data_IF_466281448929
#
_entry.id   IF_466281448929
#
_cell.length_a   1.000
_cell.length_b   1.000
_cell.length_c   1.000
_cell.angle_alpha   90.00
_cell.angle_beta   90.00
_cell.angle_gamma   90.00
#
_symmetry.space_group_name_H-M   'P 1'
#
loop_
_entity.id
_entity.type
_entity.pdbx_description
1 polymer ?
#
# COMPACT_ATOMS: atom_id res chain seq x y z
N UNK A 1 1.46 31.94 -9.61
CA UNK A 1 0.72 31.15 -10.13
C UNK A 1 0.73 29.46 -10.14
N UNK A 2 -0.22 28.88 -9.80
CA UNK A 2 -0.29 27.54 -9.63
C UNK A 2 -0.88 27.06 -10.85
N UNK A 3 0.47 26.69 -11.69
CA UNK A 3 0.72 25.88 -13.27
C UNK A 3 -0.62 24.67 -13.02
N UNK A 4 -1.53 24.71 -13.57
CA UNK A 4 -1.97 23.03 -13.08
C UNK A 4 -1.27 22.58 -14.57
N UNK A 5 -0.95 21.09 -13.85
CA UNK A 5 0.30 20.24 -15.22
C UNK A 5 -0.94 19.81 -15.82
N UNK A 6 -1.15 19.80 -17.08
CA UNK A 6 -2.26 19.12 -17.42
C UNK A 6 -1.74 17.53 -17.87
N UNK A 7 -2.47 16.94 -16.68
CA UNK A 7 -1.74 15.21 -17.32
C UNK A 7 -2.54 14.28 -18.03
N UNK A 8 -2.66 14.70 -19.36
CA UNK A 8 -3.48 14.20 -20.17
C UNK A 8 -2.91 12.88 -20.50
N UNK A 9 -4.02 11.90 -20.14
CA UNK A 9 -4.41 11.19 -19.96
C UNK A 9 -2.90 9.66 -21.16
N UNK A 10 -2.32 9.66 -21.23
CA UNK A 10 -1.00 9.25 -21.80
C UNK A 10 -0.13 8.44 -21.31
N UNK A 11 -0.16 6.99 -20.75
CA UNK A 11 0.88 6.57 -20.28
C UNK A 11 0.75 5.79 -18.77
N UNK A 12 1.85 4.82 -18.78
CA UNK A 12 1.86 4.43 -17.51
C UNK A 12 1.96 5.46 -16.17
N UNK A 13 1.87 4.74 -14.35
CA UNK A 13 2.61 5.43 -13.64
C UNK A 13 3.90 6.32 -14.05
N UNK A 14 4.40 5.30 -14.01
CA UNK A 14 6.05 5.83 -14.38
C UNK A 14 5.97 7.17 -15.30
N UNK A 15 5.19 7.02 -16.10
CA UNK A 15 5.02 8.50 -17.08
C UNK A 15 4.49 8.99 -16.04
N UNK A 16 3.53 9.47 -15.95
CA UNK A 16 2.50 10.12 -15.17
C UNK A 16 3.50 10.91 -13.82
N UNK A 17 4.40 10.14 -13.52
CA UNK A 17 5.44 10.54 -11.80
C UNK A 17 6.83 11.20 -12.81
N UNK A 18 7.57 10.64 -13.99
CA UNK A 18 8.22 11.51 -14.77
C UNK A 18 7.80 12.88 -15.23
N UNK A 19 6.76 13.13 -16.08
CA UNK A 19 6.10 14.37 -16.70
C UNK A 19 6.03 15.60 -15.67
N UNK A 20 5.69 15.05 -14.03
CA UNK A 20 6.30 15.78 -12.84
C UNK A 20 7.64 16.60 -12.81
N UNK A 21 8.71 16.05 -13.69
CA UNK A 21 9.74 16.39 -13.30
C UNK A 21 10.55 16.16 -11.43
N UNK A 22 9.81 15.62 -10.69
CA UNK A 22 10.37 16.58 -9.24
C UNK A 22 9.47 15.15 -8.45
N UNK A 23 10.22 15.16 -7.35
CA UNK A 23 9.87 13.51 -6.69
C UNK A 23 8.40 13.73 -5.75
N UNK A 24 7.55 13.26 -5.77
CA UNK A 24 6.17 13.05 -5.29
C UNK A 24 6.59 12.17 -3.97
N UNK A 25 6.24 12.63 -3.00
CA UNK A 25 6.37 12.21 -1.33
C UNK A 25 5.42 10.92 -1.43
N UNK A 26 6.14 9.89 -0.85
CA UNK A 26 5.54 8.39 -0.54
C UNK A 26 5.65 7.55 -2.25
N UNK A 27 6.44 8.21 -2.95
CA UNK A 27 6.75 7.31 -4.60
C UNK A 27 8.05 7.44 -4.88
N UNK A 28 8.14 6.82 -5.23
CA UNK A 28 10.06 6.47 -5.73
C UNK A 28 9.91 7.20 -6.86
N UNK A 29 11.25 7.78 -7.19
CA UNK A 29 11.94 8.43 -8.10
C UNK A 29 12.05 7.33 -9.20
N UNK A 30 11.96 7.63 -9.90
CA UNK A 30 11.87 6.88 -11.80
C UNK A 30 13.43 7.43 -13.11
N UNK A 31 13.94 6.22 -12.99
CA UNK A 31 15.09 7.41 -13.55
C UNK A 31 14.35 6.37 -14.97
N UNK A 32 15.73 6.41 -16.10
CA UNK A 32 15.44 6.20 -17.56
C UNK A 32 14.85 4.62 -17.35
N UNK A 33 13.88 4.64 -18.50
CA UNK A 33 13.69 3.13 -19.06
C UNK A 33 14.09 2.71 -20.63
N UNK A 34 14.27 1.64 -20.28
CA UNK A 34 15.00 1.23 -21.72
C UNK A 34 14.38 -0.26 -22.31
N UNK A 35 14.29 -0.83 -22.98
CA UNK A 35 14.53 -1.85 -23.94
C UNK A 35 15.93 -2.31 -24.33
N UNK A 36 16.44 -3.96 -23.77
CA UNK A 36 16.86 -4.64 -24.14
C UNK A 36 17.49 -5.43 -25.74
N UNK A 37 18.08 -4.46 -26.39
CA UNK A 37 18.18 -4.81 -27.67
C UNK A 37 18.53 -6.35 -28.05
N UNK A 38 18.28 -7.04 -28.78
CA UNK A 38 18.64 -8.80 -29.05
C UNK A 38 19.86 -8.58 -29.79
N UNK A 39 20.77 -7.95 -29.95
CA UNK A 39 22.36 -8.07 -30.34
C UNK A 39 23.07 -7.46 -29.16
N UNK A 40 24.31 -8.46 -29.59
CA UNK A 40 25.13 -8.04 -28.39
C UNK A 40 26.16 -6.81 -28.78
N UNK A 41 25.88 -5.94 -29.56
CA UNK A 41 27.06 -5.20 -30.23
C UNK A 41 26.17 -3.35 -30.06
N UNK A 42 24.67 -3.85 -29.43
CA UNK A 42 24.01 -2.55 -28.87
C UNK A 42 23.64 -2.89 -27.59
N UNK A 43 23.32 -1.93 -26.58
CA UNK A 43 23.30 -2.36 -25.66
C UNK A 43 21.62 -1.68 -24.86
N UNK A 44 21.29 -0.77 -25.45
CA UNK A 44 19.62 -0.51 -25.12
C UNK A 44 18.81 0.84 -26.29
N UNK A 45 17.77 0.40 -26.63
CA UNK A 45 17.05 1.44 -27.19
C UNK A 45 15.73 2.00 -26.26
N UNK A 46 16.17 3.49 -26.91
CA UNK A 46 14.98 4.83 -25.56
C UNK A 46 14.20 4.99 -26.57
N UNK A 47 13.47 4.61 -27.56
CA UNK A 47 11.96 4.21 -28.02
C UNK A 47 11.40 3.43 -28.01
N UNK A 48 10.76 3.41 -27.12
CA UNK A 48 9.55 2.25 -26.72
C UNK A 48 8.63 2.53 -27.37
N UNK A 49 7.71 3.69 -28.50
CA UNK A 49 6.65 3.98 -28.98
C UNK A 49 7.05 3.69 -30.57
N UNK A 50 8.47 3.29 -30.90
CA UNK A 50 8.84 3.25 -32.50
C UNK A 50 8.75 1.48 -32.43
N UNK A 51 8.98 0.61 -31.54
CA UNK A 51 9.12 -0.75 -31.82
C UNK A 51 7.37 -1.50 -31.39
N UNK A 52 6.73 -0.92 -30.74
CA UNK A 52 5.42 -1.14 -30.06
C UNK A 52 4.23 -1.12 -31.35
N UNK A 53 4.47 -0.68 -32.29
CA UNK A 53 4.14 -0.12 -33.71
C UNK A 53 4.31 -1.22 -34.78
N UNK A 54 5.49 -2.23 -34.62
CA UNK A 54 5.98 -2.59 -35.59
C UNK A 54 5.13 -4.44 -35.43
N UNK A 55 5.19 -4.82 -34.20
CA UNK A 55 4.19 -6.64 -34.32
C UNK A 55 3.85 -6.44 -33.11
N UNK A 56 2.98 -7.57 -32.66
CA UNK A 56 2.64 -8.18 -31.95
C UNK A 56 3.79 -8.88 -30.61
N UNK A 57 5.17 -7.88 -30.40
CA UNK A 57 6.06 -8.46 -29.85
C UNK A 57 6.13 -8.30 -28.25
N UNK A 58 6.36 -9.46 -27.22
CA UNK A 58 6.57 -9.02 -26.13
C UNK A 58 8.38 -8.62 -25.69
N UNK A 59 8.41 -7.30 -25.72
CA UNK A 59 9.92 -7.21 -25.58
C UNK A 59 9.67 -6.78 -23.97
N UNK A 60 11.42 -7.65 -23.01
CA UNK A 60 11.41 -7.29 -22.21
C UNK A 60 11.67 -5.39 -21.76
N UNK A 61 11.22 -5.11 -20.69
CA UNK A 61 11.69 -3.40 -19.87
C UNK A 61 12.51 -3.87 -19.10
N UNK A 62 13.39 -2.58 -18.84
CA UNK A 62 14.20 -2.54 -17.60
C UNK A 62 13.37 -0.86 -17.36
N UNK A 63 12.97 -1.05 -16.05
CA UNK A 63 13.13 0.48 -15.11
C UNK A 63 14.04 0.66 -14.19
N UNK A 64 14.68 1.98 -14.61
CA UNK A 64 15.35 1.93 -13.57
C UNK A 64 14.81 2.22 -12.04
N UNK A 65 14.98 2.58 -11.13
CA UNK A 65 13.80 3.36 -9.83
C UNK A 65 15.57 3.53 -9.40
N UNK A 66 15.68 4.99 -9.00
CA UNK A 66 16.57 6.20 -8.55
C UNK A 66 16.07 5.46 -6.66
N UNK A 67 15.20 5.27 -6.10
CA UNK A 67 14.54 5.69 -4.90
C UNK A 67 15.48 4.15 -4.41
N UNK A 68 16.18 3.56 -3.13
CA UNK A 68 16.38 2.41 -2.70
C UNK A 68 15.84 2.66 -1.69
N UNK A 69 14.73 1.19 -1.87
CA UNK A 69 14.16 0.84 -0.83
C UNK A 69 14.59 -0.45 0.17
N UNK A 70 14.49 -0.60 1.37
CA UNK A 70 14.41 -1.90 2.62
C UNK A 70 12.93 -1.93 3.06
N UNK A 71 12.94 -3.78 2.69
CA UNK A 71 11.81 -4.40 3.56
C UNK A 71 11.42 -3.98 4.49
N UNK A 72 10.20 -3.63 5.01
CA UNK A 72 9.75 -3.11 6.25
C UNK A 72 10.21 -3.75 7.50
N UNK A 73 10.18 -5.70 7.53
CA UNK A 73 10.86 -5.79 8.22
C UNK A 73 12.37 -5.86 9.21
N UNK A 74 12.87 -4.77 8.12
CA UNK A 74 14.01 -4.18 8.77
C UNK A 74 13.71 -3.46 9.07
N UNK A 75 13.00 -2.41 9.77
CA UNK A 75 12.51 -1.90 10.63
C UNK A 75 13.30 -1.44 12.14
N UNK A 76 14.07 -0.71 12.64
CA UNK A 76 14.90 -0.49 13.61
C UNK A 76 14.14 -0.73 14.84
N UNK A 77 12.46 -0.01 14.85
CA UNK A 77 11.44 -0.12 15.55
C UNK A 77 10.14 0.69 15.17
N UNK A 78 9.03 0.23 16.12
CA UNK A 78 7.75 0.56 16.00
C UNK A 78 7.61 2.16 14.87
N UNK A 79 8.61 3.24 16.11
CA UNK A 79 8.51 4.13 15.50
C UNK A 79 8.61 4.54 14.01
N UNK A 80 9.76 3.44 13.48
CA UNK A 80 10.16 3.54 12.02
C UNK A 80 8.98 3.00 11.36
N UNK A 81 8.71 1.66 11.76
CA UNK A 81 7.78 1.17 10.86
C UNK A 81 6.13 2.17 10.51
N UNK A 82 5.61 2.46 11.78
CA UNK A 82 4.21 3.13 11.25
C UNK A 82 4.96 4.53 10.63
N UNK A 83 6.00 5.17 10.57
CA UNK A 83 6.68 6.64 9.47
C UNK A 83 6.55 6.08 8.22
N UNK A 84 7.36 4.43 8.16
CA UNK A 84 6.99 4.22 6.28
C UNK A 84 5.85 3.80 5.59
N UNK A 85 5.04 3.23 6.83
CA UNK A 85 3.60 2.92 6.61
C UNK A 85 2.71 4.24 6.37
N UNK A 86 2.84 5.29 6.82
CA UNK A 86 2.33 6.58 6.54
C UNK A 86 2.83 7.39 5.25
N UNK A 87 3.79 7.51 5.64
CA UNK A 87 4.70 7.66 4.23
C UNK A 87 3.85 6.63 3.00
N UNK A 88 3.63 5.51 3.12
CA UNK A 88 3.46 4.89 1.74
C UNK A 88 1.75 4.88 1.59
N UNK A 89 1.29 5.27 2.34
CA UNK A 89 -0.13 5.61 2.71
C UNK A 89 -0.19 6.93 2.00
N UNK A 90 0.46 8.27 2.19
CA UNK A 90 0.58 9.49 1.34
C UNK A 90 0.67 9.16 -0.25
N UNK A 91 1.38 8.40 -0.55
CA UNK A 91 2.20 7.53 -1.82
C UNK A 91 0.76 7.41 -2.44
N UNK A 92 -0.19 6.26 -1.69
CA UNK A 92 -0.91 5.94 -2.27
C UNK A 92 -2.10 7.04 -2.32
N UNK A 93 -2.49 7.86 -1.86
CA UNK A 93 -3.05 9.39 -2.07
C UNK A 93 -2.73 10.06 -3.18
N UNK A 94 -1.51 10.17 -3.56
CA UNK A 94 -0.76 10.80 -4.74
C UNK A 94 -0.83 10.02 -6.01
N UNK A 95 -0.44 8.98 -5.89
CA UNK A 95 -1.16 8.19 -6.52
C UNK A 95 -2.35 8.03 -7.63
N UNK A 96 -3.48 8.21 -6.58
CA UNK A 96 -4.83 8.35 -6.25
C UNK A 96 -5.25 9.32 -7.38
N UNK A 97 -4.29 10.70 -6.81
CA UNK A 97 -4.93 11.76 -7.17
C UNK A 97 -4.10 12.62 -8.73
N UNK A 98 -3.13 11.09 -8.90
CA UNK A 98 -2.83 10.84 -10.32
C UNK A 98 -3.20 10.27 -11.11
N UNK A 99 -4.42 9.98 -10.81
CA UNK A 99 -5.77 8.83 -11.25
C UNK A 99 -5.55 7.83 -11.19
N UNK A 100 -4.71 7.05 -10.34
CA UNK A 100 -4.45 5.20 -10.98
C UNK A 100 -4.81 4.83 -9.32
N UNK A 101 -4.87 3.73 -9.71
CA UNK A 101 -5.05 2.70 -8.18
C UNK A 101 -4.33 1.39 -7.54
N UNK A 102 -3.67 1.53 -7.09
CA UNK A 102 -2.72 0.56 -6.53
C UNK A 102 -2.69 -0.81 -6.97
N UNK A 103 -3.81 -1.68 -6.00
CA UNK A 103 -4.25 -2.69 -6.26
C UNK A 103 -3.24 -4.24 -6.09
N UNK A 104 -2.35 -3.90 -5.80
CA UNK A 104 -0.77 -5.00 -5.11
C UNK A 104 -0.58 -4.12 -3.70
N UNK A 105 -1.19 -3.57 -2.81
CA UNK A 105 -0.18 -3.00 -1.53
C UNK A 105 -0.21 -4.24 -0.67
N UNK A 106 1.33 -4.53 -0.71
CA UNK A 106 1.63 -5.71 0.81
C UNK A 106 2.99 -5.37 1.08
N UNK A 107 3.52 -6.30 2.20
CA UNK A 107 4.73 -6.27 2.69
C UNK A 107 5.91 -5.97 2.07
N UNK A 108 5.90 -6.76 0.27
CA UNK A 108 6.93 -6.95 -0.11
C UNK A 108 6.35 -5.43 -1.32
N UNK A 109 5.64 -5.07 -1.19
CA UNK A 109 5.70 -3.67 -2.35
C UNK A 109 5.40 -2.37 -1.39
N UNK A 110 6.00 -2.59 -0.14
CA UNK A 110 5.80 -1.33 0.76
C UNK A 110 7.56 -1.13 1.19
N UNK A 111 7.71 0.12 1.87
CA UNK A 111 9.42 -0.02 1.74
C UNK A 111 9.61 1.23 2.84
N UNK A 112 10.95 0.54 3.79
CA UNK A 112 11.64 2.07 4.35
C UNK A 112 12.49 2.74 3.26
N UNK A 113 12.99 3.76 3.41
CA UNK A 113 13.39 4.98 2.30
C UNK A 113 14.81 5.79 3.29
N UNK A 114 15.62 5.90 2.88
CA UNK A 114 15.92 7.10 3.68
C UNK A 114 15.70 8.15 3.47
N UNK A 115 15.37 9.50 4.30
CA UNK A 115 14.57 10.58 4.05
C UNK A 115 14.67 10.78 2.49
N UNK A 116 13.40 11.42 2.14
CA UNK A 116 13.26 12.23 0.79
C UNK A 116 12.66 13.40 0.80
N UNK A 117 13.24 13.93 0.25
CA UNK A 117 12.54 15.32 -0.02
C UNK A 117 11.39 15.01 -1.44
N UNK A 118 9.99 15.53 -0.90
CA UNK A 118 9.04 15.53 -1.94
C UNK A 118 7.88 16.52 -1.99
N UNK A 119 6.87 16.32 -3.11
CA UNK A 119 5.59 17.17 -3.02
C UNK A 119 4.68 16.25 -2.96
N UNK A 120 3.50 16.58 -2.37
CA UNK A 120 2.11 16.01 -2.77
C UNK A 120 1.43 16.94 -3.77
N UNK A 121 0.74 15.57 -4.14
CA UNK A 121 -0.36 16.35 -5.30
C UNK A 121 -1.54 16.90 -4.48
N UNK A 122 -1.78 17.87 -4.91
CA UNK A 122 -3.30 18.42 -4.90
C UNK A 122 -4.46 17.62 -6.33
N UNK A 123 -5.42 18.12 -4.97
CA UNK A 123 -6.63 17.76 -5.58
C UNK A 123 -7.43 18.04 -7.20
N UNK A 124 -6.57 19.40 -7.39
CA UNK A 124 -6.61 20.08 -9.00
C UNK A 124 -5.42 19.00 -9.87
N UNK A 125 -4.92 18.24 -9.40
CA UNK A 125 -4.15 17.94 -9.67
C UNK A 125 -2.47 18.64 -9.85
N UNK A 126 -2.71 19.39 -9.43
CA UNK A 126 -1.57 20.85 -9.26
C UNK A 126 -0.25 19.97 -8.05
N UNK A 127 0.71 20.82 -8.05
CA UNK A 127 1.94 20.26 -7.07
C UNK A 127 1.68 21.35 -5.54
N UNK A 128 1.92 20.65 -4.64
CA UNK A 128 1.23 21.14 -3.37
C UNK A 128 3.20 21.96 -2.83
N UNK A 129 3.21 22.29 -1.37
CA UNK A 129 3.99 22.54 -1.12
C UNK A 129 5.22 21.27 -0.53
N UNK A 130 6.43 21.47 -0.73
CA UNK A 130 7.55 20.30 -0.26
C UNK A 130 7.35 20.47 1.24
N UNK A 131 7.46 19.24 1.81
CA UNK A 131 6.77 18.69 3.23
C UNK A 131 7.95 18.00 3.90
N UNK A 132 7.64 18.05 4.97
CA UNK A 132 8.54 16.89 5.20
C UNK A 132 9.52 15.79 4.39
N UNK A 133 10.76 15.62 4.95
CA UNK A 133 11.24 14.08 4.33
C UNK A 133 10.44 12.77 4.50
N UNK A 134 10.16 12.16 3.45
CA UNK A 134 9.28 10.96 3.12
C UNK A 134 10.33 9.74 3.60
N UNK A 135 10.16 8.94 4.64
CA UNK A 135 10.85 7.96 5.11
C UNK A 135 10.42 6.54 4.34
N UNK A 136 9.24 6.38 4.11
CA UNK A 136 8.83 5.40 3.00
C UNK A 136 8.05 5.69 2.02
N UNK A 137 7.82 4.43 1.06
CA UNK A 137 7.26 4.88 0.38
C UNK A 137 6.22 3.37 -0.40
N UNK A 138 4.84 3.74 -0.99
CA UNK A 138 5.14 2.71 -2.06
C UNK A 138 5.27 1.89 -3.37
N UNK A 139 5.51 0.90 -3.84
CA UNK A 139 6.40 0.48 -4.72
C UNK A 139 5.83 -0.57 -5.83
N UNK A 140 5.56 -1.10 -6.85
CA UNK A 140 5.33 -1.83 -7.71
C UNK A 140 4.08 -1.51 -8.28
N UNK A 141 3.96 -1.28 -9.28
CA UNK A 141 2.87 -0.20 -9.97
C UNK A 141 2.28 -1.12 -11.10
N UNK A 142 2.72 -2.47 -11.28
CA UNK A 142 2.93 -3.30 -12.57
C UNK A 142 1.26 -3.85 -13.03
N UNK A 143 0.53 -3.63 -11.45
CA UNK A 143 -1.03 -3.80 -11.01
C UNK A 143 -2.05 -2.52 -11.25
N UNK A 144 -0.94 -1.60 -11.28
CA UNK A 144 -2.00 -0.02 -11.20
C UNK A 144 -3.12 -0.14 -12.32
N UNK A 145 -4.16 0.59 -12.50
CA UNK A 145 -5.16 1.07 -13.01
C UNK A 145 -5.17 2.27 -12.70
N UNK A 146 -5.82 3.08 -14.09
CA UNK A 146 -6.73 3.92 -14.10
C UNK A 146 -8.01 3.95 -13.64
N UNK A 147 -8.06 5.12 -12.65
CA UNK A 147 -9.67 4.71 -12.09
C UNK A 147 -10.75 4.99 -12.52
N UNK A 148 -10.89 6.09 -13.79
CA UNK A 148 -11.75 6.33 -15.16
C UNK A 148 -11.76 5.41 -16.05
N UNK A 149 -10.73 3.94 -15.87
CA UNK A 149 -10.77 3.31 -17.43
C UNK A 149 -12.10 2.07 -17.00
N UNK A 150 -12.40 2.13 -18.25
CA UNK A 150 -13.67 1.40 -18.64
C UNK A 150 -13.71 0.04 -18.51
N UNK A 151 -12.46 -0.40 -18.57
CA UNK A 151 -11.77 -1.69 -18.80
C UNK A 151 -11.76 -2.47 -17.20
N UNK A 152 -11.88 -1.46 -16.23
CA UNK A 152 -11.52 -2.02 -14.90
C UNK A 152 -12.33 -3.28 -14.78
N UNK A 153 -13.85 -3.51 -15.25
CA UNK A 153 -14.11 -4.65 -15.03
C UNK A 153 -13.48 -5.94 -15.79
N UNK A 154 -12.75 -5.78 -16.96
CA UNK A 154 -12.20 -6.99 -17.66
C UNK A 154 -11.20 -7.29 -16.93
N UNK A 155 -10.20 -6.09 -16.38
CA UNK A 155 -8.96 -6.15 -15.38
C UNK A 155 -9.87 -6.88 -13.84
N UNK A 156 -11.05 -7.01 -13.87
CA UNK A 156 -11.46 -7.11 -12.51
C UNK A 156 -10.82 -8.87 -11.54
N UNK A 157 -10.15 -9.38 -12.32
CA UNK A 157 -9.18 -10.41 -11.78
C UNK A 157 -8.69 -10.03 -10.29
N UNK A 158 -8.92 -10.73 -9.24
CA UNK A 158 -8.60 -11.04 -7.73
C UNK A 158 -6.95 -11.20 -7.71
N UNK A 159 -6.54 -10.08 -7.67
CA UNK A 159 -4.88 -9.27 -7.74
C UNK A 159 -4.99 -8.76 -6.45
N UNK A 160 -3.71 -8.98 -5.71
CA UNK A 160 -3.46 -8.67 -4.65
C UNK A 160 -2.78 -9.98 -3.83
N UNK A 161 -1.63 -10.21 -3.30
CA UNK A 161 -1.18 -11.07 -1.95
C UNK A 161 -2.36 -11.24 -1.09
N UNK A 162 -2.98 -12.68 -1.18
CA UNK A 162 -4.03 -12.71 -0.31
C UNK A 162 -4.20 -12.25 1.08
N UNK A 163 -3.05 -12.32 1.83
CA UNK A 163 -2.63 -12.00 3.29
C UNK A 163 -3.02 -10.25 3.52
N UNK A 164 -3.11 -9.41 2.66
CA UNK A 164 -3.11 -8.06 2.47
C UNK A 164 -4.26 -7.84 1.96
N UNK A 165 -4.80 -8.73 0.84
CA UNK A 165 -6.16 -8.21 -0.12
C UNK A 165 -7.42 -7.89 0.87
N UNK A 166 -8.08 -6.74 0.61
CA UNK A 166 -9.60 -6.50 1.76
C UNK A 166 -10.03 -7.35 1.27
N UNK A 167 -10.95 -7.29 2.60
CA UNK A 167 -12.15 -8.22 3.24
C UNK A 167 -12.80 -8.46 2.15
N UNK A 168 -13.82 -7.09 1.52
CA UNK A 168 -14.50 -7.06 0.52
C UNK A 168 -14.49 -7.82 -0.67
N UNK A 169 -12.67 -7.51 -1.14
CA UNK A 169 -12.14 -8.43 -2.32
C UNK A 169 -12.25 -9.79 -2.10
N UNK A 170 -12.08 -10.37 -1.64
CA UNK A 170 -11.87 -11.93 -0.57
C UNK A 170 -13.47 -12.56 -0.50
N UNK A 171 -14.70 -11.32 -0.14
CA UNK A 171 -15.52 -12.37 0.52
C UNK A 171 -16.77 -12.42 -1.03
N UNK A 172 -16.35 -11.68 -1.88
CA UNK A 172 -17.87 -10.91 -2.62
C UNK A 172 -17.88 -12.23 -4.09
N UNK A 173 -19.40 -12.52 -4.25
CA UNK A 173 -19.65 -13.50 -5.05
C UNK A 173 -19.38 -13.24 -6.43
N UNK A 174 -19.39 -11.33 -6.69
CA UNK A 174 -19.28 -10.95 -7.71
C UNK A 174 -18.05 -10.57 -7.75
N UNK A 175 -17.08 -10.22 -8.62
CA UNK A 175 -15.74 -9.07 -8.25
C UNK A 175 -15.67 -8.06 -8.45
N UNK A 176 -15.51 -7.23 -7.14
CA UNK A 176 -16.01 -5.95 -6.66
C UNK A 176 -14.63 -5.52 -7.38
N UNK A 177 -15.04 -3.85 -7.14
CA UNK A 177 -14.21 -3.02 -7.94
C UNK A 177 -13.22 -2.17 -7.06
N UNK A 178 -11.82 -3.11 -7.10
CA UNK A 178 -10.54 -2.34 -6.20
C UNK A 178 -10.87 -1.36 -6.03
N UNK A 179 -11.17 -0.51 -5.53
CA UNK A 179 -11.04 0.81 -4.84
C UNK A 179 -9.86 1.04 -3.96
N UNK A 180 -9.66 2.35 -4.27
CA UNK A 180 -8.32 2.99 -3.28
C UNK A 180 -8.68 2.58 -2.00
N UNK A 181 -9.75 2.50 -1.04
CA UNK A 181 -10.30 2.14 -0.24
C UNK A 181 -9.48 0.69 0.40
N UNK A 182 -9.60 -0.02 -0.43
CA UNK A 182 -9.44 -1.13 -0.23
C UNK A 182 -7.43 -1.39 -0.51
N UNK A 183 -6.62 -0.13 -1.01
CA UNK A 183 -5.19 -0.18 -0.69
C UNK A 183 -5.22 0.54 0.71
N UNK A 184 -5.75 1.36 1.27
CA UNK A 184 -5.86 1.54 2.75
C UNK A 184 -5.96 0.62 3.91
N UNK A 185 -7.26 -0.77 3.46
CA UNK A 185 -7.46 -1.38 4.28
C UNK A 185 -5.78 -2.31 4.32
N UNK A 186 -5.48 -2.25 3.05
CA UNK A 186 -3.94 -3.25 2.81
C UNK A 186 -3.29 -3.04 3.67
N UNK A 187 -2.71 -1.60 3.76
CA UNK A 187 -1.80 -1.32 4.99
C UNK A 187 -1.88 -1.45 6.48
N UNK A 188 -3.66 -1.65 6.75
CA UNK A 188 -3.50 -1.95 8.11
C UNK A 188 -3.05 -3.62 8.61
N UNK A 189 -3.55 -4.45 7.05
CA UNK A 189 -2.93 -5.57 7.48
C UNK A 189 -1.10 -5.98 7.01
N UNK A 190 -1.00 -5.11 6.25
CA UNK A 190 0.63 -5.23 6.21
C UNK A 190 1.20 -4.60 7.71
N UNK A 191 0.63 -3.76 8.46
CA UNK A 191 1.10 -3.59 10.07
C UNK A 191 1.06 -4.82 10.91
N UNK A 192 0.15 -5.23 10.73
CA UNK A 192 -0.39 -6.59 11.86
C UNK A 192 0.67 -7.58 10.79
N UNK A 193 0.99 -7.76 9.72
CA UNK A 193 1.46 -8.94 9.05
C UNK A 193 3.34 -8.83 9.65
N UNK A 194 3.67 -7.37 9.82
CA UNK A 194 4.85 -6.82 10.12
C UNK A 194 5.63 -7.32 11.32
N UNK A 195 4.37 -6.45 12.54
CA UNK A 195 4.65 -6.41 13.94
C UNK A 195 4.38 -8.47 13.77
N UNK A 196 3.42 -8.91 13.94
CA UNK A 196 3.52 -10.23 14.17
C UNK A 196 4.81 -11.10 14.01
N UNK A 197 5.16 -10.83 12.11
CA UNK A 197 6.51 -12.15 12.75
C UNK A 197 7.78 -10.78 12.68
N UNK A 198 7.72 -9.67 13.08
CA UNK A 198 8.47 -8.89 13.95
C UNK A 198 9.02 -9.80 15.29
N UNK A 199 7.58 -10.01 16.17
CA UNK A 199 7.72 -10.12 17.34
C UNK A 199 8.42 -11.64 17.59
N UNK A 200 8.03 -12.22 16.59
CA UNK A 200 8.53 -13.87 16.57
C UNK A 200 9.44 -14.10 16.48
N UNK A 201 10.48 -13.45 15.50
CA UNK A 201 12.13 -13.16 15.12
C UNK A 201 12.37 -12.83 15.89
N UNK A 202 12.09 -11.70 17.19
CA UNK A 202 13.00 -10.88 17.75
C UNK A 202 13.14 -11.55 19.19
N UNK A 203 11.73 -12.34 19.95
CA UNK A 203 11.69 -13.10 20.82
C UNK A 203 12.49 -14.43 20.92
N UNK A 204 13.50 -14.92 19.71
CA UNK A 204 13.65 -15.82 19.58
C UNK A 204 13.33 -17.30 19.95
N UNK A 205 14.13 -18.58 20.42
CA UNK A 205 13.87 -19.86 20.65
C UNK A 205 12.50 -19.65 20.98
N UNK A 206 11.74 -18.68 21.98
CA UNK A 206 10.86 -18.83 22.67
C UNK A 206 9.88 -17.76 22.52
N UNK A 207 8.97 -17.51 21.58
CA UNK A 207 7.82 -16.44 20.85
C UNK A 207 6.93 -16.83 21.82
N UNK A 208 6.20 -15.46 22.25
CA UNK A 208 5.24 -15.67 22.55
C UNK A 208 4.09 -15.62 22.22
N UNK A 209 3.36 -16.87 22.61
CA UNK A 209 2.43 -17.62 22.05
C UNK A 209 0.90 -17.03 21.28
N UNK A 210 0.76 -16.08 21.67
CA UNK A 210 0.05 -14.37 20.78
C UNK A 210 0.50 -14.11 19.78
N UNK A 211 2.11 -13.96 19.40
CA UNK A 211 2.27 -13.77 18.53
C UNK A 211 2.59 -14.72 17.40
N UNK A 212 2.65 -15.77 18.02
CA UNK A 212 2.55 -17.00 17.28
C UNK A 212 1.45 -17.68 16.51
N UNK A 213 0.33 -17.62 17.06
CA UNK A 213 -0.99 -17.25 16.72
C UNK A 213 -1.42 -16.39 16.23
N UNK A 214 -0.88 -15.00 16.17
CA UNK A 214 -1.13 -14.11 15.34
C UNK A 214 -0.66 -14.15 13.95
N UNK A 215 0.35 -14.34 13.59
CA UNK A 215 1.08 -14.98 12.86
C UNK A 215 0.42 -16.19 11.69
N UNK A 216 0.02 -17.34 12.71
CA UNK A 216 -0.98 -18.12 12.58
C UNK A 216 -2.42 -18.16 11.93
N UNK A 217 -2.89 -16.96 12.38
CA UNK A 217 -4.24 -16.63 11.89
C UNK A 217 -4.08 -15.86 10.89
N UNK A 218 -2.76 -15.14 10.44
CA UNK A 218 -2.29 -14.25 8.99
C UNK A 218 -1.80 -15.18 8.10
N UNK A 219 -1.57 -16.37 8.38
CA UNK A 219 -1.17 -17.11 7.34
C UNK A 219 -2.60 -17.63 6.18
N UNK A 220 -2.09 -17.91 4.79
CA UNK A 220 -3.39 -18.08 4.24
C UNK A 220 -2.95 -19.78 3.23
N UNK A 221 -2.12 -20.05 3.72
CA UNK A 221 -1.78 -21.42 3.18
C UNK A 221 -3.13 -22.35 3.09
N UNK A 222 -2.79 -22.94 1.78
CA UNK A 222 -4.27 -23.46 1.34
C UNK A 222 -5.41 -23.42 2.06
N UNK A 223 -5.76 -22.01 2.01
CA UNK A 223 -7.08 -21.29 2.49
C UNK A 223 -7.54 -21.11 1.25
N UNK A 224 -8.87 -21.08 1.22
CA UNK A 224 -9.94 -20.81 -0.09
C UNK A 224 -9.64 -19.16 0.65
N UNK A 225 -10.10 -18.17 -0.42
CA UNK A 225 -10.34 -16.60 -0.10
C UNK A 225 -11.50 -16.32 0.59
N UNK A 226 -12.46 -17.25 1.14
CA UNK A 226 -13.90 -16.91 2.00
C UNK A 226 -13.09 -17.06 3.18
N UNK A 227 -12.21 -18.17 3.20
CA UNK A 227 -11.77 -18.45 4.88
C UNK A 227 -10.76 -17.61 5.27
N UNK A 228 -9.77 -16.52 4.05
CA UNK A 228 -9.17 -16.08 4.68
C UNK A 228 -10.34 -14.37 4.77
N UNK A 229 -10.93 -14.42 4.37
CA UNK A 229 -12.01 -13.57 4.88
C UNK A 229 -12.47 -13.26 5.63
N UNK A 230 -12.76 -14.89 6.11
CA UNK A 230 -13.90 -15.09 7.84
C UNK A 230 -12.70 -15.14 8.80
N UNK A 231 -11.28 -15.55 8.89
CA UNK A 231 -10.05 -15.07 9.85
C UNK A 231 -10.21 -13.59 9.95
N UNK A 232 -10.00 -12.90 8.99
CA UNK A 232 -9.59 -11.31 8.88
C UNK A 232 -11.06 -10.81 9.42
N UNK A 233 -12.37 -11.40 9.24
CA UNK A 233 -13.04 -10.68 9.94
C UNK A 233 -13.13 -10.88 11.57
N UNK A 234 -12.95 -12.43 11.89
CA UNK A 234 -12.49 -12.42 13.17
C UNK A 234 -11.13 -11.63 13.79
N UNK A 235 -10.60 -11.89 13.00
CA UNK A 235 -8.95 -10.61 13.61
C UNK A 235 -9.67 -9.66 13.53
N UNK A 236 -10.65 -8.75 13.03
CA UNK A 236 -10.82 -7.74 12.90
C UNK A 236 -11.11 -7.33 14.50
N UNK A 237 -12.19 -8.11 14.86
CA UNK A 237 -12.87 -7.94 15.45
C UNK A 237 -11.90 -7.82 17.18
N UNK A 238 -11.06 -8.99 16.72
CA UNK A 238 -10.04 -8.96 18.11
C UNK A 238 -9.35 -7.53 18.17
N UNK A 239 -8.82 -7.16 17.31
CA UNK A 239 -8.36 -5.80 16.64
C UNK A 239 -8.72 -4.63 17.35
N UNK A 240 -10.01 -4.13 16.78
CA UNK A 240 -11.13 -3.47 17.30
C UNK A 240 -10.78 -3.49 18.92
N UNK A 241 -11.17 -4.16 19.74
CA UNK A 241 -11.12 -4.46 21.35
C UNK A 241 -10.15 -4.65 21.82
N UNK A 242 -8.68 -4.44 21.34
CA UNK A 242 -7.39 -4.68 22.21
C UNK A 242 -7.62 -3.46 23.45
N UNK A 243 -6.98 -4.38 24.39
CA UNK A 243 -7.16 -3.31 25.62
C UNK A 243 -5.35 -3.69 25.94
N UNK A 244 -4.97 -2.34 26.66
CA UNK A 244 -3.52 -2.74 27.59
C UNK A 244 -3.44 -3.91 27.98
N UNK A 245 -4.23 -4.27 28.52
CA UNK A 245 -4.32 -6.26 29.17
C UNK A 245 -4.05 -7.44 27.97
N UNK A 246 -4.40 -6.93 26.82
CA UNK A 246 -4.58 -8.04 25.80
C UNK A 246 -3.49 -7.28 24.40
N UNK A 247 -2.80 -6.49 24.48
CA UNK A 247 -2.33 -5.88 23.59
C UNK A 247 -0.95 -6.51 23.53
N UNK A 248 -0.24 -7.27 24.91
CA UNK A 248 1.27 -7.58 24.95
C UNK A 248 2.15 -7.09 23.92
N UNK A 249 2.72 -7.49 23.26
CA UNK A 249 3.83 -6.90 22.25
C UNK A 249 3.10 -6.44 20.92
N UNK A 250 1.75 -6.04 20.94
CA UNK A 250 0.99 -4.84 20.29
C UNK A 250 1.14 -4.07 21.12
N UNK A 251 1.76 -3.55 21.91
CA UNK A 251 0.95 -2.36 23.12
C UNK A 251 1.45 -1.06 22.24
N UNK A 252 2.79 -0.91 22.07
CA UNK A 252 3.18 0.28 20.74
C UNK A 252 2.69 0.76 20.05
N UNK A 253 1.46 -0.24 19.21
CA UNK A 253 0.81 0.02 18.11
C UNK A 253 -0.20 0.02 18.25
N UNK A 254 -1.17 -0.39 19.67
CA UNK A 254 -2.64 -0.66 20.44
C UNK A 254 -3.43 0.31 19.72
N UNK A 255 -3.51 1.92 19.84
CA UNK A 255 -4.30 2.77 19.99
C UNK A 255 -4.67 2.74 18.08
N UNK A 256 -3.24 2.90 17.51
CA UNK A 256 -3.41 2.71 16.05
C UNK A 256 -4.12 1.83 15.82
N UNK A 257 -3.71 0.45 16.25
CA UNK A 257 -4.70 -0.76 15.58
C UNK A 257 -6.06 -0.72 15.66
N UNK A 258 -6.22 -0.29 16.76
CA UNK A 258 -7.90 0.12 17.52
C UNK A 258 -8.37 1.04 16.47
N UNK A 259 -8.23 1.81 16.66
CA UNK A 259 -8.74 3.01 15.62
C UNK A 259 -8.45 2.66 14.30
N UNK A 260 -7.50 2.32 13.80
CA UNK A 260 -7.24 2.00 12.26
C UNK A 260 -8.45 1.10 11.45
N UNK A 261 -8.45 -0.35 12.87
CA UNK A 261 -9.67 -1.40 12.31
C UNK A 261 -10.90 -0.94 12.46
N UNK A 262 -11.26 0.41 13.23
CA UNK A 262 -12.07 1.27 13.41
C UNK A 262 -12.92 1.68 11.93
N UNK A 263 -11.93 1.97 11.21
CA UNK A 263 -11.81 2.40 9.90
C UNK A 263 -12.10 1.62 9.07
N UNK A 264 -11.31 0.61 9.20
CA UNK A 264 -11.84 -0.93 8.30
C UNK A 264 -12.78 -1.66 8.52
N UNK A 265 -13.36 -1.53 9.66
CA UNK A 265 -14.80 -1.87 9.33
C UNK A 265 -16.17 -1.01 9.48
N UNK A 266 -15.88 0.06 9.46
CA UNK A 266 -16.80 1.35 8.89
C UNK A 266 -16.79 0.76 7.07
N UNK A 267 -15.66 1.10 6.67
CA UNK A 267 -15.14 0.66 4.89
C UNK A 267 -16.30 -0.47 4.86
N UNK A 268 -15.84 -1.37 5.14
CA UNK A 268 -16.53 -3.25 4.86
C UNK A 268 -17.85 -2.88 5.41
N UNK A 269 -18.24 -2.38 6.32
CA UNK A 269 -19.88 -2.38 6.13
C UNK A 269 -20.59 -1.50 5.39
N UNK A 270 -19.89 -0.31 5.13
CA UNK A 270 -20.74 0.17 3.98
C UNK A 270 -20.45 -0.06 2.32
N UNK A 271 -19.53 -1.28 2.44
CA UNK A 271 -19.47 -2.11 1.44
C UNK A 271 -20.28 -2.85 0.89
N UNK A 272 -20.43 -3.82 2.21
CA UNK A 272 -21.25 -4.43 2.18
C UNK A 272 -23.13 -3.93 2.38
N UNK A 273 -23.44 -2.81 2.27
CA UNK A 273 -24.54 -1.83 2.28
C UNK A 273 -24.66 -1.19 0.88
N UNK A 274 -24.29 -1.15 -0.17
CA UNK A 274 -23.96 -0.47 -1.44
C UNK A 274 -25.11 -1.67 -1.81
N UNK A 275 -25.85 -0.80 -2.92
CA UNK A 275 -26.89 -1.42 -4.40
C UNK A 275 -26.00 -2.12 -6.12
N UNK A 276 -26.41 -2.91 -6.29
CA UNK A 276 -25.53 -3.29 -7.43
C UNK A 276 -25.34 -2.28 -8.53
N UNK A 277 -26.20 -1.27 -8.37
CA UNK A 277 -25.53 -0.33 -9.00
C UNK A 277 -24.89 1.03 -8.45
N UNK A 278 -24.27 1.10 -7.41
CA UNK A 278 -23.71 1.91 -6.58
C UNK A 278 -22.14 0.85 -6.43
N UNK A 279 -21.59 0.44 -7.12
CA UNK A 279 -20.33 -0.55 -6.85
C UNK A 279 -19.29 0.20 -6.59
N UNK A 280 -19.10 1.74 -6.44
CA UNK A 280 -17.83 2.44 -6.42
C UNK A 280 -18.25 3.50 -5.23
N UNK A 281 -16.63 3.68 -4.18
CA UNK A 281 -17.35 4.79 -3.29
C UNK A 281 -17.16 6.08 -4.16
N UNK A 282 -17.48 7.54 -4.26
CA UNK A 282 -16.94 8.51 -4.51
C UNK A 282 -15.58 9.28 -4.18
N UNK A 283 -15.25 10.40 -5.35
CA UNK A 283 -13.79 10.92 -4.70
C UNK A 283 -13.91 11.45 -3.71
N UNK A 284 -15.30 12.13 -3.32
CA UNK A 284 -15.40 12.82 -2.05
C UNK A 284 -15.17 12.11 -0.83
N UNK A 285 -15.55 10.43 -0.86
CA UNK A 285 -15.22 9.38 -0.07
C UNK A 285 -14.47 9.12 0.31
N UNK A 286 -13.61 8.43 -0.86
CA UNK A 286 -11.88 8.33 -0.89
C UNK A 286 -11.03 9.03 -0.49
N UNK A 287 -11.24 10.47 -0.53
CA UNK A 287 -10.71 11.56 0.03
C UNK A 287 -10.71 11.98 1.50
N UNK A 288 -12.23 11.35 2.24
CA UNK A 288 -12.32 11.52 3.53
C UNK A 288 -11.75 10.35 4.13
N UNK A 289 -11.83 8.99 3.60
CA UNK A 289 -11.19 8.00 4.07
C UNK A 289 -9.77 8.26 3.90
N UNK A 290 -8.85 8.68 2.98
CA UNK A 290 -7.63 8.90 3.06
C UNK A 290 -7.18 9.77 4.28
N UNK A 291 -8.37 10.85 4.36
CA UNK A 291 -7.79 11.53 5.56
C UNK A 291 -8.10 11.23 7.24
N UNK A 292 -9.21 10.41 7.17
CA UNK A 292 -9.20 9.73 8.23
C UNK A 292 -8.19 8.43 8.68
N UNK A 293 -7.36 7.40 7.94
CA UNK A 293 -6.71 6.86 7.81
C UNK A 293 -5.36 7.64 8.40
N UNK A 294 -4.99 8.75 7.41
CA UNK A 294 -3.72 9.58 7.78
C UNK A 294 -3.68 10.21 9.20
N UNK A 295 -4.80 10.37 9.32
CA UNK A 295 -4.96 11.08 10.72
C UNK A 295 -4.58 10.15 12.10
N UNK A 296 -5.41 9.08 11.74
CA UNK A 296 -4.71 7.85 12.91
C UNK A 296 -3.17 7.75 12.58
N UNK A 297 -2.66 7.42 11.60
CA UNK A 297 -1.48 6.75 11.67
C UNK A 297 -0.51 8.32 12.10
N UNK A 298 -1.25 9.72 11.84
CA UNK A 298 -0.06 10.69 12.68
C UNK A 298 -0.02 10.62 14.16
N UNK A 299 -1.63 10.72 14.64
CA UNK A 299 -2.05 11.04 16.08
C UNK A 299 -1.37 10.06 16.83
N UNK A 300 -0.93 7.84 16.42
CA UNK A 300 -0.50 7.06 16.84
C UNK A 300 0.99 6.80 16.50
N UNK A 301 1.80 7.65 16.13
CA UNK A 301 3.15 7.23 15.74
C UNK A 301 3.42 6.83 17.02
N UNK A 302 3.89 5.48 17.30
CA UNK A 302 5.31 4.81 18.57
C UNK A 302 6.04 5.59 18.63
N UNK A 303 6.62 5.44 19.97
CA UNK A 303 7.86 6.67 20.78
C UNK A 303 8.62 5.53 21.11
N UNK A 304 8.40 4.47 20.35
CA UNK A 304 9.48 3.23 20.61
C UNK A 304 10.34 2.90 19.01
N UNK A 305 11.93 3.48 19.35
CA UNK A 305 12.24 3.72 18.28
C UNK A 305 13.84 2.22 18.09
N UNK A 306 12.89 0.86 19.01
CA UNK A 306 13.46 0.01 19.14
C UNK A 306 12.30 -1.33 19.67
N UNK A 307 13.15 -2.53 18.86
CA UNK A 307 11.99 -3.60 19.56
C UNK A 307 12.36 -3.81 21.25
N UNK A 308 12.71 -3.60 21.96
CA UNK A 308 13.22 -4.05 23.17
C UNK A 308 11.91 -4.68 23.99
N UNK A 309 10.73 -4.00 23.72
CA UNK A 309 9.35 -4.10 24.56
C UNK A 309 9.11 -5.66 24.26
N UNK A 310 9.63 -6.02 22.90
CA UNK A 310 9.58 -7.92 22.55
C UNK A 310 10.00 -8.73 23.20
N UNK A 311 11.68 -8.38 23.93
CA UNK A 311 12.57 -9.14 24.16
C UNK A 311 12.49 -9.85 25.57
N UNK A 312 11.75 -8.50 26.22
CA UNK A 312 11.33 -8.61 27.77
C UNK A 312 9.73 -9.09 28.31
N UNK A 313 9.16 -9.32 27.56
CA UNK A 313 7.42 -9.88 27.55
C UNK A 313 7.77 -11.15 28.84
N UNK A 314 6.69 -11.60 29.56
CA UNK A 314 7.10 -12.33 30.46
C UNK A 314 6.64 -13.99 29.56
#
# INVERSE_FOLDING_TARGET
MTTAIDLGREGTVVDAIKKLKTKIFGLPDFGPRYIPMRDANSKYETSYLNILNLTDIRACVRQVILTVGKPLHTASGPRQLVIALRDALFGLRNLYRLGYVHRDVSSGNTYITEPMQGFHILRDGGLGKETHASSGMAGDFDLCIGRDDKDRQIHSHRTGTLPFMAIDLLSSLQLPYHSPIHDMESVMWVLVWVVGHKNVDVAGDEPNPQDVKLCDDMSVANMTMDLVAHRKRSLLHILQRLTSRRSGNLEPFRNLLVEGFNLVDRYVTRSEDRTSEEQTFSDEEVEEAFTAYLDVFEKNIPVETDWSHVKGGP
#
